data_IF_762647108443
#
_entry.id   IF_762647108443
#
_cell.length_a   1.000
_cell.length_b   1.000
_cell.length_c   1.000
_cell.angle_alpha   90.00
_cell.angle_beta   90.00
_cell.angle_gamma   90.00
#
_symmetry.space_group_name_H-M   'P 1'
#
loop_
_entity.id
_entity.type
_entity.pdbx_description
1 polymer ?
#
# COMPACT_ATOMS: atom_id res chain seq x y z
N UNK A 1 -67.29 27.29 -0.19
CA UNK A 1 -66.90 26.92 0.70
C UNK A 1 -65.83 25.60 0.73
N UNK A 2 -64.65 25.78 1.48
CA UNK A 2 -63.97 23.96 1.99
C UNK A 2 -63.61 23.16 0.81
N UNK A 3 -61.75 23.33 0.55
CA UNK A 3 -60.86 22.83 0.37
C UNK A 3 -60.62 21.26 1.10
N UNK A 4 -59.50 20.44 0.49
CA UNK A 4 -59.12 19.48 0.40
C UNK A 4 -59.14 18.54 -1.38
N UNK A 5 -58.12 18.29 -1.76
CA UNK A 5 -57.14 18.04 -1.66
C UNK A 5 -56.52 17.93 -3.01
N UNK A 6 -54.89 18.37 -1.93
CA UNK A 6 -53.99 18.90 -3.60
C UNK A 6 -52.86 17.47 -2.77
N UNK A 7 -51.91 17.03 -3.41
CA UNK A 7 -50.83 16.09 -3.13
C UNK A 7 -50.87 14.93 -2.79
N UNK A 8 -50.92 13.80 -3.75
CA UNK A 8 -50.60 12.34 -3.61
C UNK A 8 -49.85 11.46 -4.53
N UNK A 9 -49.84 11.87 -5.42
CA UNK A 9 -48.64 11.25 -6.48
C UNK A 9 -47.49 11.88 -7.00
N UNK A 10 -46.46 11.70 -6.21
CA UNK A 10 -45.48 11.82 -6.50
C UNK A 10 -43.95 11.87 -5.15
N UNK A 11 -44.21 10.42 -4.71
CA UNK A 11 -43.64 9.91 -4.07
C UNK A 11 -43.31 8.08 -3.84
N UNK A 12 -42.94 7.56 -5.10
CA UNK A 12 -42.90 6.22 -5.10
C UNK A 12 -41.88 6.03 -5.86
N UNK A 13 -40.79 6.81 -5.88
CA UNK A 13 -39.61 6.79 -6.85
C UNK A 13 -37.99 6.76 -5.72
N UNK A 14 -38.18 6.56 -4.41
CA UNK A 14 -36.84 6.63 -3.64
C UNK A 14 -36.93 5.35 -3.12
N UNK A 15 -37.21 4.43 -3.40
CA UNK A 15 -36.72 3.00 -2.16
C UNK A 15 -36.08 1.84 -3.31
N UNK A 16 -35.20 2.52 -3.94
CA UNK A 16 -34.46 1.47 -4.51
C UNK A 16 -32.92 1.98 -4.02
N UNK A 17 -32.24 1.82 -2.97
CA UNK A 17 -30.90 2.90 -3.06
C UNK A 17 -30.21 2.47 -1.72
N UNK A 18 -30.69 1.37 -0.60
CA UNK A 18 -30.10 0.73 0.41
C UNK A 18 -29.34 -0.05 0.56
N UNK A 19 -29.10 -0.99 -0.82
CA UNK A 19 -28.32 -1.99 -0.56
C UNK A 19 -26.75 -1.95 -0.91
N UNK A 20 -26.17 -0.81 -0.61
CA UNK A 20 -24.91 -0.38 -1.34
C UNK A 20 -23.77 0.03 -0.28
N UNK A 21 -24.64 0.12 1.15
CA UNK A 21 -23.29 0.29 2.34
C UNK A 21 -23.67 -1.44 2.90
N UNK A 22 -24.68 -2.14 3.25
CA UNK A 22 -23.95 -3.41 3.35
C UNK A 22 -22.87 -4.07 2.66
N UNK A 23 -23.05 -3.92 0.81
CA UNK A 23 -21.73 -4.50 0.66
C UNK A 23 -20.51 -3.76 0.15
N UNK A 24 -20.43 -2.69 0.99
CA UNK A 24 -19.32 -1.88 1.33
C UNK A 24 -18.26 -2.77 2.31
N UNK A 25 -19.00 -2.40 3.59
CA UNK A 25 -19.16 -3.38 4.65
C UNK A 25 -18.50 -4.52 4.51
N UNK A 26 -19.26 -5.72 3.83
CA UNK A 26 -18.94 -7.24 3.83
C UNK A 26 -17.61 -7.11 2.85
N UNK A 27 -17.05 -6.45 1.98
CA UNK A 27 -16.45 -6.56 1.25
C UNK A 27 -14.69 -6.17 2.16
N UNK A 28 -14.87 -5.07 3.36
CA UNK A 28 -13.94 -4.40 4.00
C UNK A 28 -13.89 -5.32 5.08
N UNK A 29 -15.03 -6.57 5.40
CA UNK A 29 -14.32 -7.32 6.59
C UNK A 29 -13.54 -8.69 6.21
N UNK A 30 -12.76 -8.64 6.72
CA UNK A 30 -12.37 -10.31 6.51
C UNK A 30 -13.29 -11.61 5.93
N UNK A 31 -13.23 -12.25 5.49
CA UNK A 31 -14.14 -12.99 5.33
C UNK A 31 -13.15 -14.47 5.52
N UNK A 32 -13.09 -14.53 7.07
CA UNK A 32 -13.12 -15.87 7.81
C UNK A 32 -13.27 -15.97 9.26
N UNK A 33 -14.69 -16.33 9.36
CA UNK A 33 -14.92 -17.10 10.78
C UNK A 33 -14.85 -16.25 12.39
N UNK A 34 -15.32 -15.15 12.37
CA UNK A 34 -16.17 -14.94 13.75
C UNK A 34 -17.23 -14.00 13.61
N UNK A 35 -18.51 -13.94 13.74
CA UNK A 35 -18.99 -13.11 13.10
C UNK A 35 -18.91 -11.98 14.18
N UNK A 36 -18.28 -10.92 13.96
CA UNK A 36 -18.40 -9.57 14.50
C UNK A 36 -19.69 -9.30 15.41
N UNK A 37 -19.91 -9.57 16.89
CA UNK A 37 -21.63 -9.03 17.11
C UNK A 37 -22.20 -7.68 16.44
N UNK A 38 -23.16 -7.45 15.83
CA UNK A 38 -24.21 -6.38 15.26
C UNK A 38 -24.02 -5.34 16.35
N UNK A 39 -24.05 -5.34 17.40
CA UNK A 39 -23.71 -4.32 18.37
C UNK A 39 -22.37 -3.44 18.31
N UNK A 40 -21.57 -4.62 17.64
CA UNK A 40 -20.03 -3.93 17.48
C UNK A 40 -19.67 -2.99 15.97
N UNK A 41 -20.92 -3.93 15.55
CA UNK A 41 -20.55 -3.45 14.08
C UNK A 41 -21.20 -2.24 13.85
N UNK A 42 -22.06 -1.39 14.68
CA UNK A 42 -22.93 0.07 14.37
C UNK A 42 -21.33 0.93 15.22
N UNK A 43 -20.73 0.37 16.15
CA UNK A 43 -19.84 1.02 16.93
C UNK A 43 -18.75 1.12 16.25
N UNK A 44 -18.06 0.21 15.45
CA UNK A 44 -17.34 0.57 14.70
C UNK A 44 -17.44 1.63 13.74
N UNK A 45 -18.96 1.49 13.26
CA UNK A 45 -19.03 2.50 11.60
C UNK A 45 -19.34 3.78 12.29
N UNK A 46 -19.55 4.09 13.39
CA UNK A 46 -19.38 5.21 14.40
C UNK A 46 -17.77 5.91 14.72
N UNK A 47 -17.00 5.42 14.26
CA UNK A 47 -16.00 5.51 14.68
C UNK A 47 -14.31 5.15 13.51
N UNK A 48 -14.97 4.88 12.70
CA UNK A 48 -14.19 4.70 11.33
C UNK A 48 -15.14 5.33 9.87
N UNK A 49 -13.99 6.33 9.39
CA UNK A 49 -15.17 6.66 8.00
C UNK A 49 -13.60 5.62 6.85
N UNK A 50 -14.59 4.60 6.26
CA UNK A 50 -14.01 3.49 5.07
C UNK A 50 -13.77 4.35 4.11
N UNK A 51 -14.32 5.77 3.59
CA UNK A 51 -13.62 6.45 2.93
C UNK A 51 -12.58 6.83 2.44
N UNK A 52 -12.03 7.10 4.01
CA UNK A 52 -10.68 7.56 4.04
C UNK A 52 -9.87 7.08 4.93
N UNK A 53 -10.00 6.06 5.54
CA UNK A 53 -9.44 5.03 6.33
C UNK A 53 -9.74 3.83 5.96
N UNK A 54 -8.43 2.74 5.99
CA UNK A 54 -8.23 1.50 6.33
C UNK A 54 -8.63 1.06 7.79
N UNK A 55 -9.03 0.15 7.65
CA UNK A 55 -9.46 -0.52 9.37
C UNK A 55 -9.63 -2.15 9.13
N UNK A 56 -9.26 -2.52 9.97
CA UNK A 56 -9.58 -4.46 10.64
C UNK A 56 -9.67 -4.03 12.30
N UNK A 57 -10.59 -5.40 12.72
CA UNK A 57 -10.64 -5.73 13.55
C UNK A 57 -10.14 -7.11 14.12
N UNK A 58 -9.13 -7.25 15.31
CA UNK A 58 -8.85 -8.52 15.54
C UNK A 58 -9.69 -8.74 16.59
N UNK A 59 -9.42 -10.35 16.99
CA UNK A 59 -10.61 -11.18 17.83
C UNK A 59 -9.43 -11.64 18.43
N UNK A 60 -9.90 -12.39 20.31
CA UNK A 60 -9.28 -13.13 20.46
C UNK A 60 -10.38 -13.54 21.93
N UNK A 61 -10.28 -14.98 22.21
CA UNK A 61 -10.74 -15.70 23.45
C UNK A 61 -10.40 -15.05 24.81
N UNK A 62 -10.91 -15.29 25.72
CA UNK A 62 -10.75 -15.17 26.93
C UNK A 62 -10.71 -16.16 27.83
N UNK A 63 -9.78 -16.94 27.30
CA UNK A 63 -8.82 -17.96 27.83
C UNK A 63 -8.47 -18.14 29.25
N UNK A 64 -7.86 -19.28 29.63
CA UNK A 64 -7.66 -19.23 31.49
C UNK A 64 -6.36 -18.11 31.85
N UNK A 65 -5.90 -17.41 30.71
CA UNK A 65 -4.46 -16.28 30.54
C UNK A 65 -5.63 -14.98 31.18
N UNK A 66 -6.63 -14.80 31.06
CA UNK A 66 -7.87 -13.75 31.42
C UNK A 66 -7.64 -12.80 29.92
N UNK A 67 -8.30 -11.36 30.67
CA UNK A 67 -8.53 -10.45 29.72
C UNK A 67 -7.56 -9.55 28.95
N UNK A 68 -6.04 -9.63 29.70
CA UNK A 68 -5.33 -8.80 29.40
C UNK A 68 -4.14 -9.61 28.13
N UNK A 69 -4.10 -10.86 28.33
CA UNK A 69 -3.73 -11.65 27.27
C UNK A 69 -4.66 -11.70 25.80
N UNK A 70 -5.81 -11.97 26.18
CA UNK A 70 -6.74 -12.07 24.85
C UNK A 70 -6.63 -10.29 24.39
N UNK A 71 -6.78 -9.38 25.34
CA UNK A 71 -6.71 -8.06 24.75
C UNK A 71 -5.46 -7.72 23.52
N UNK A 72 -4.40 -8.27 24.24
CA UNK A 72 -2.66 -8.30 23.57
C UNK A 72 -3.05 -9.28 21.92
N UNK A 73 -3.17 -10.26 21.96
CA UNK A 73 -3.97 -11.20 20.95
C UNK A 73 -4.81 -10.19 20.11
N UNK A 74 -5.83 -9.50 20.69
CA UNK A 74 -6.58 -9.18 20.06
C UNK A 74 -6.04 -7.97 18.66
N UNK A 75 -5.58 -7.48 19.54
CA UNK A 75 -4.54 -5.98 19.31
C UNK A 75 -3.43 -6.79 17.80
N UNK A 76 -3.02 -7.55 18.12
CA UNK A 76 -1.77 -8.21 17.69
C UNK A 76 -2.17 -8.70 16.39
N UNK A 77 -3.80 -9.71 16.20
CA UNK A 77 -5.35 -10.04 15.37
C UNK A 77 -4.92 -9.02 14.25
N UNK A 78 -5.48 -7.81 14.57
CA UNK A 78 -5.90 -6.23 14.26
C UNK A 78 -4.94 -5.84 13.38
N UNK A 79 -3.50 -5.48 14.24
CA UNK A 79 -2.52 -5.11 13.11
C UNK A 79 -2.22 -5.92 12.04
N UNK A 80 -2.57 -7.39 12.34
CA UNK A 80 -1.72 -8.22 10.93
C UNK A 80 -2.92 -8.15 10.05
N UNK A 81 -4.42 -8.05 10.37
CA UNK A 81 -4.96 -7.96 9.54
C UNK A 81 -5.01 -6.55 8.95
N UNK A 82 -5.05 -5.47 9.98
CA UNK A 82 -4.58 -3.90 8.74
C UNK A 82 -3.55 -4.17 8.00
N UNK A 83 -2.45 -4.72 7.91
CA UNK A 83 -1.35 -5.02 7.61
C UNK A 83 -1.39 -5.86 5.96
N UNK A 84 -2.42 -6.49 6.01
CA UNK A 84 -2.90 -7.03 4.91
C UNK A 84 -3.80 -6.04 3.92
N UNK A 85 -4.49 -5.03 4.61
CA UNK A 85 -5.23 -3.89 3.94
C UNK A 85 -4.70 -2.89 3.77
N UNK A 86 -3.44 -2.47 4.09
CA UNK A 86 -2.26 -1.55 4.10
C UNK A 86 -1.63 -2.19 2.83
N UNK A 87 -1.24 -3.46 2.66
CA UNK A 87 -0.70 -4.08 1.12
C UNK A 87 -1.57 -3.68 0.05
N UNK A 88 -2.41 -4.47 0.39
CA UNK A 88 -3.10 -3.71 -0.96
C UNK A 88 -3.74 -2.83 -1.68
N UNK A 89 -3.64 -1.61 -0.77
CA UNK A 89 -4.17 -0.03 -0.96
C UNK A 89 -2.42 0.41 -1.08
N UNK A 90 -1.59 -0.02 -0.64
CA UNK A 90 0.10 0.10 -1.56
C UNK A 90 0.01 -0.53 -2.50
N UNK A 91 -0.46 -1.78 -2.85
CA UNK A 91 -0.13 -2.16 -4.41
C UNK A 91 -1.15 -1.51 -5.45
N UNK A 92 -2.01 -0.85 -5.39
CA UNK A 92 -2.84 -0.07 -5.78
C UNK A 92 -2.29 1.41 -6.33
N UNK A 93 -1.72 1.83 -5.12
CA UNK A 93 -0.68 3.01 -5.47
C UNK A 93 0.40 2.58 -6.25
N UNK A 94 1.30 1.84 -6.26
CA UNK A 94 2.24 1.70 -7.03
C UNK A 94 2.01 1.20 -8.53
N UNK A 95 0.91 0.21 -8.63
CA UNK A 95 0.28 0.34 -10.15
C UNK A 95 0.30 1.52 -10.58
N UNK A 96 -1.04 2.39 -10.15
CA UNK A 96 -0.99 3.76 -10.57
C UNK A 96 0.29 4.56 -10.88
N UNK A 97 1.27 4.21 -10.33
CA UNK A 97 2.13 5.26 -10.59
C UNK A 97 3.21 4.38 -11.43
N UNK A 98 3.41 3.00 -11.92
CA UNK A 98 3.83 2.03 -13.15
C UNK A 98 3.16 2.67 -14.01
N UNK A 99 2.04 2.91 -14.10
CA UNK A 99 1.26 3.32 -15.08
C UNK A 99 1.84 4.55 -16.10
N UNK A 100 2.59 5.40 -15.62
CA UNK A 100 3.06 6.68 -15.69
C UNK A 100 4.75 6.45 -16.08
N UNK A 101 5.27 5.09 -16.48
CA UNK A 101 6.53 4.85 -16.66
C UNK A 101 6.39 4.47 -17.96
N UNK A 102 7.69 4.59 -17.97
CA UNK A 102 7.64 3.98 -19.68
C UNK A 102 8.60 2.62 -19.55
N UNK A 103 8.39 1.43 -20.58
CA UNK A 103 8.88 0.16 -20.70
C UNK A 103 10.45 0.17 -20.21
N UNK A 104 11.32 0.84 -20.39
CA UNK A 104 12.82 0.79 -20.14
C UNK A 104 12.56 0.60 -18.86
N UNK A 105 12.02 1.89 -18.59
CA UNK A 105 12.38 2.41 -16.81
C UNK A 105 11.33 1.52 -15.76
N UNK A 106 10.31 1.03 -16.02
CA UNK A 106 9.56 -0.31 -15.65
C UNK A 106 10.57 -1.64 -15.32
N UNK A 107 11.91 -1.97 -16.23
CA UNK A 107 12.69 -3.04 -16.14
C UNK A 107 13.22 -3.13 -15.00
N UNK A 108 13.39 -1.69 -14.79
CA UNK A 108 14.33 -1.43 -13.61
C UNK A 108 13.53 -1.55 -12.50
N UNK A 109 12.06 -0.95 -12.29
CA UNK A 109 11.41 -0.67 -10.66
C UNK A 109 10.81 -2.17 -10.85
N UNK A 110 10.72 -3.64 -11.66
CA UNK A 110 9.92 -4.31 -11.16
C UNK A 110 10.22 -5.17 -10.58
N UNK A 111 11.99 -5.59 -10.64
CA UNK A 111 12.08 -6.52 -10.51
C UNK A 111 12.24 -6.67 -8.21
N UNK A 112 12.20 -5.21 -7.71
CA UNK A 112 12.36 -4.55 -6.69
C UNK A 112 10.76 -3.60 -6.06
N UNK A 113 10.12 -4.19 -6.95
CA UNK A 113 8.27 -3.69 -6.51
C UNK A 113 7.93 -4.20 -5.36
N UNK A 114 8.05 -5.26 -4.97
CA UNK A 114 7.82 -6.75 -3.70
C UNK A 114 8.41 -6.04 -2.69
N UNK A 115 10.04 -5.52 -2.75
CA UNK A 115 10.38 -4.85 -1.08
C UNK A 115 9.92 -3.85 -0.94
N UNK A 116 10.08 -2.54 -2.29
CA UNK A 116 9.47 -1.63 -2.00
C UNK A 116 7.61 -1.52 -1.12
N UNK A 117 7.10 -2.27 -1.85
CA UNK A 117 5.66 -2.64 -1.24
C UNK A 117 5.50 -2.85 0.40
N UNK A 118 6.47 -4.23 0.50
CA UNK A 118 6.86 -4.72 2.54
C UNK A 118 7.40 -3.50 2.93
N UNK A 119 8.45 -2.60 2.57
CA UNK A 119 8.88 -1.11 3.31
C UNK A 119 7.95 -0.52 3.42
N UNK A 120 7.07 0.10 2.50
CA UNK A 120 6.18 1.10 2.73
C UNK A 120 4.49 0.77 3.43
N UNK A 121 4.44 -0.73 3.16
CA UNK A 121 3.65 -1.80 4.27
C UNK A 121 4.30 -1.49 5.59
N UNK A 122 5.72 -1.70 6.30
CA UNK A 122 6.01 -1.54 7.22
C UNK A 122 6.20 0.07 7.84
N UNK A 123 6.50 1.17 7.06
CA UNK A 123 6.07 2.39 6.91
C UNK A 123 4.30 2.52 7.61
N UNK A 124 3.66 2.45 7.02
CA UNK A 124 2.05 2.52 7.09
C UNK A 124 1.98 2.15 8.22
N UNK A 125 2.18 0.53 8.53
CA UNK A 125 1.64 -0.05 10.07
C UNK A 125 1.94 1.03 11.20
N UNK A 126 3.45 1.46 11.41
CA UNK A 126 3.42 2.26 12.40
C UNK A 126 2.92 3.38 12.78
N UNK A 127 1.89 3.78 11.50
CA UNK A 127 1.03 4.93 11.71
C UNK A 127 -0.74 4.46 12.44
N UNK A 128 -0.37 3.25 12.37
CA UNK A 128 -1.65 2.66 13.05
C UNK A 128 -2.32 3.12 14.18
N UNK A 129 -3.48 3.97 14.39
CA UNK A 129 -4.30 3.95 16.07
C UNK A 129 -5.52 2.63 16.19
N UNK A 130 -5.24 2.94 17.66
CA UNK A 130 -6.20 1.99 18.09
C UNK A 130 -7.70 3.17 18.29
N UNK A 131 -8.93 2.79 17.93
CA UNK A 131 -9.70 3.07 17.19
C UNK A 131 -10.84 2.93 18.73
N UNK A 132 -10.93 1.51 18.88
CA UNK A 132 -11.81 0.88 19.71
C UNK A 132 -11.20 -0.79 20.50
N UNK A 133 -11.70 -0.70 21.76
CA UNK A 133 -11.10 -2.35 22.48
C UNK A 133 -13.22 -2.34 23.30
N UNK A 134 -13.17 -3.70 22.90
CA UNK A 134 -14.07 -4.11 23.59
C UNK A 134 -14.37 -5.39 23.89
N UNK A 135 -14.46 -5.79 25.19
CA UNK A 135 -14.81 -6.91 25.71
C UNK A 135 -16.27 -7.32 25.88
N UNK A 136 -16.46 -8.90 25.49
CA UNK A 136 -17.91 -9.07 26.00
C UNK A 136 -17.19 -10.68 27.31
N UNK A 137 -18.31 -11.49 27.58
CA UNK A 137 -18.12 -12.29 28.67
C UNK A 137 -16.79 -14.17 28.35
N UNK A 138 -16.71 -13.67 26.84
CA UNK A 138 -15.70 -14.54 26.38
C UNK A 138 -14.88 -14.26 25.38
N UNK A 139 -14.81 -12.92 24.77
CA UNK A 139 -14.07 -12.56 24.02
C UNK A 139 -13.69 -10.73 23.70
N UNK A 140 -12.09 -10.66 23.63
CA UNK A 140 -11.82 -9.28 23.39
C UNK A 140 -11.38 -8.64 21.74
N UNK A 141 -12.41 -7.64 21.62
CA UNK A 141 -12.06 -7.10 20.31
C UNK A 141 -11.19 -6.15 20.04
N UNK A 142 -10.69 -5.91 19.09
CA UNK A 142 -9.85 -4.46 18.86
C UNK A 142 -10.09 -3.83 17.95
N UNK A 143 -10.02 -2.54 17.49
CA UNK A 143 -10.01 -1.92 15.93
C UNK A 143 -9.10 -0.77 15.90
N UNK A 144 -8.26 -1.20 14.82
CA UNK A 144 -6.98 -0.87 14.13
C UNK A 144 -7.57 0.06 12.80
N UNK A 145 -7.55 1.51 13.03
CA UNK A 145 -6.88 2.10 11.47
C UNK A 145 -6.42 2.68 11.18
N UNK A 146 -5.91 3.19 9.69
CA UNK A 146 -4.91 4.02 9.34
C UNK A 146 -5.38 4.64 8.32
N UNK A 147 -4.94 6.13 8.01
CA UNK A 147 -5.29 7.31 7.00
C UNK A 147 -4.80 6.74 5.81
N UNK A 148 -5.77 6.42 4.68
CA UNK A 148 -5.49 6.12 3.37
C UNK A 148 -4.88 7.18 2.88
N UNK A 149 -4.88 8.74 2.68
CA UNK A 149 -4.03 9.70 2.64
C UNK A 149 -2.85 9.65 3.01
N UNK A 150 -2.11 9.08 4.22
CA UNK A 150 -1.08 8.99 4.82
C UNK A 150 -0.47 7.31 4.09
N UNK A 151 -1.33 6.51 3.54
CA UNK A 151 -0.34 5.18 3.17
C UNK A 151 -0.20 5.85 1.69
N UNK A 152 -1.14 6.90 0.88
CA UNK A 152 -0.84 7.38 -0.05
C UNK A 152 1.10 8.25 -0.44
N UNK A 153 0.63 9.34 0.66
CA UNK A 153 1.88 9.71 0.76
C UNK A 153 3.33 8.70 1.12
N UNK A 154 2.88 7.57 2.02
CA UNK A 154 4.27 6.96 1.97
C UNK A 154 4.69 6.03 0.84
N UNK A 155 4.02 5.88 0.23
CA UNK A 155 3.94 5.19 -0.91
C UNK A 155 4.50 5.72 -2.27
N UNK A 156 4.30 7.39 -1.97
CA UNK A 156 4.75 8.32 -2.86
C UNK A 156 6.32 8.39 -2.16
N UNK A 157 6.83 8.74 -1.05
CA UNK A 157 7.90 8.20 -0.53
C UNK A 157 8.74 7.36 -0.96
N UNK A 158 8.52 6.03 -0.78
CA UNK A 158 9.21 5.02 -0.63
C UNK A 158 9.58 5.39 -2.25
N UNK A 159 8.50 5.25 -3.23
CA UNK A 159 8.39 5.25 -4.69
C UNK A 159 9.62 6.10 -5.37
N UNK A 160 9.58 7.63 -4.68
CA UNK A 160 10.55 8.31 -5.39
C UNK A 160 11.82 8.45 -5.12
N UNK A 161 11.93 8.04 -3.99
CA UNK A 161 12.49 7.68 -2.77
C UNK A 161 14.01 7.11 -3.48
N UNK A 162 13.55 5.57 -3.91
CA UNK A 162 14.20 4.77 -5.14
C UNK A 162 14.49 4.83 -6.39
N UNK A 163 13.23 5.93 -6.73
CA UNK A 163 13.71 6.55 -8.16
C UNK A 163 15.02 7.33 -7.50
N UNK A 164 15.11 8.33 -6.61
CA UNK A 164 16.42 9.25 -6.61
C UNK A 164 17.42 8.52 -6.43
N UNK A 165 17.37 7.14 -5.23
CA UNK A 165 18.77 6.37 -5.51
C UNK A 165 19.38 5.91 -6.75
N UNK A 166 18.46 5.48 -7.68
CA UNK A 166 18.45 4.72 -8.91
C UNK A 166 19.39 5.93 -9.78
N UNK A 167 18.36 7.42 -9.83
CA UNK A 167 19.35 8.23 -10.74
C UNK A 167 20.68 8.84 -9.76
N UNK A 168 20.86 8.83 -9.25
CA UNK A 168 22.05 9.04 -8.01
C UNK A 168 22.91 8.24 -8.72
N UNK A 169 22.89 7.04 -8.83
CA UNK A 169 23.90 5.90 -9.42
C UNK A 169 24.18 6.30 -10.18
N UNK A 170 23.20 5.71 -11.40
CA UNK A 170 23.25 6.20 -13.05
C UNK A 170 24.02 7.43 -13.33
N UNK A 171 24.24 8.85 -12.13
CA UNK A 171 24.79 10.34 -12.97
C UNK A 171 26.42 9.70 -12.07
N UNK A 172 26.57 8.82 -11.27
CA UNK A 172 28.06 8.76 -10.63
C UNK A 172 28.52 8.33 -11.38
N UNK A 173 28.11 6.59 -12.35
CA UNK A 173 28.35 6.21 -13.38
C UNK A 173 29.05 7.24 -14.43
N UNK A 174 27.89 7.76 -14.77
CA UNK A 174 28.05 9.23 -16.56
C UNK A 174 29.23 9.71 -15.89
N UNK A 175 29.24 10.63 -14.94
CA UNK A 175 30.16 11.54 -14.38
C UNK A 175 31.66 10.68 -14.26
N UNK A 176 31.80 9.10 -13.78
CA UNK A 176 33.41 8.49 -13.97
C UNK A 176 33.64 7.92 -15.31
N UNK A 177 32.69 7.50 -16.25
CA UNK A 177 33.01 7.23 -17.51
C UNK A 177 33.47 8.76 -18.55
N UNK A 178 32.70 9.88 -18.31
CA UNK A 178 33.03 10.57 -18.55
C UNK A 178 34.75 11.54 -18.46
N UNK A 179 35.08 10.93 -17.36
CA UNK A 179 36.29 11.42 -16.84
C UNK A 179 37.40 10.20 -17.28
N UNK A 180 36.85 9.25 -17.94
CA UNK A 180 38.30 8.50 -17.90
C UNK A 180 38.64 9.15 -19.65
N UNK A 181 40.38 9.24 -19.13
CA UNK A 181 40.88 9.40 -20.32
C UNK A 181 41.67 8.48 -21.05
N UNK A 182 40.89 7.88 -22.35
CA UNK A 182 40.99 6.89 -23.34
C UNK A 182 42.46 7.05 -24.05
N UNK A 183 44.05 6.50 -23.28
CA UNK A 183 44.81 6.82 -23.62
C UNK A 183 44.74 6.21 -25.22
N UNK A 184 45.22 7.37 -26.44
CA UNK A 184 45.43 6.59 -27.57
C UNK A 184 46.60 5.55 -27.51
N UNK A 185 46.32 4.48 -27.98
CA UNK A 185 47.07 3.56 -28.75
C UNK A 185 47.79 4.09 -30.12
N UNK A 186 48.88 5.10 -29.45
CA UNK A 186 49.97 5.29 -30.44
C UNK A 186 51.19 4.28 -30.31
N UNK A 187 51.04 2.82 -30.51
CA UNK A 187 52.20 2.42 -31.06
C UNK A 187 51.49 0.84 -31.21
N UNK A 188 51.29 1.26 -32.95
CA UNK A 188 50.95 0.11 -33.69
C UNK A 188 52.01 0.38 -35.32
N UNK A 189 53.30 0.78 -35.39
CA UNK A 189 53.95 0.97 -36.55
C UNK A 189 53.39 -0.33 -37.43
N UNK A 190 52.73 0.07 -38.59
CA UNK A 190 52.90 -1.85 -39.36
C UNK A 190 54.53 -1.51 -39.68
N UNK A 191 55.30 -2.87 -39.67
CA UNK A 191 56.57 -2.53 -40.49
C UNK A 191 56.75 -2.59 -42.08
N UNK A 192 56.77 -1.63 -42.49
CA UNK A 192 56.67 -1.53 -44.30
C UNK A 192 57.61 -2.68 -44.31
N UNK A 193 57.71 -3.33 -45.53
CA UNK A 193 58.75 -4.30 -46.12
C UNK A 193 59.29 -3.70 -47.31
N UNK A 194 59.77 -3.04 -47.42
CA UNK A 194 60.81 -2.54 -48.49
C UNK A 194 62.15 -2.33 -48.12
N UNK A 195 63.44 -2.71 -47.95
CA UNK A 195 64.45 -1.86 -48.19
C UNK A 195 65.67 -3.38 -48.61
N UNK A 196 65.52 -3.15 -50.39
CA UNK A 196 66.76 -3.60 -50.82
C UNK A 196 67.89 -3.30 -50.50
N UNK A 197 68.83 -3.51 -50.10
CA UNK A 197 70.02 -3.22 -49.44
C UNK A 197 70.85 -4.23 -50.11
N UNK A 198 71.16 -4.07 -51.68
CA UNK A 198 72.47 -4.71 -52.21
C UNK A 198 74.09 -4.25 -51.87
N UNK A 199 74.36 -5.11 -51.41
CA UNK A 199 76.06 -5.49 -50.94
C UNK A 199 76.79 -6.26 -52.00
N UNK A 200 77.71 -5.79 -52.37
CA UNK A 200 78.88 -6.97 -53.50
C UNK A 200 79.52 -7.68 -52.50
#
# INVERSE_FOLDING_TARGET
>A
MKKFIFIFILTIFFISGCTSINTLINEALPTKSSTIPVALQEQIATKINPENELFAVGHANIDKSGSLLAQAKANKNAKEALKVQIKKEVKVNFNVFMMNIDNYSKGIISPVLSDLTDYAVDLGSKHAVQKGAWENDSAVYSLFAVDRDKIVELSKEVFTGYLGDISGKLNNIKSKIGNIELNNSSNFTPNDPTNEEVIE
#
